data_IF_841209343740
#
_entry.id   IF_841209343740
#
_cell.length_a   1.000
_cell.length_b   1.000
_cell.length_c   1.000
_cell.angle_alpha   90.00
_cell.angle_beta   90.00
_cell.angle_gamma   90.00
#
_symmetry.space_group_name_H-M   'P 1'
#
loop_
_entity.id
_entity.type
_entity.pdbx_description
1 polymer ?
#
# COMPACT_ATOMS: atom_id res chain seq x y z
N UNK A 1 18.51 9.15 13.98
CA UNK A 1 17.82 8.86 12.74
C UNK A 1 17.58 7.13 12.53
N UNK A 2 16.10 6.99 11.63
CA UNK A 2 16.03 5.62 12.02
C UNK A 2 16.24 4.86 10.83
N UNK A 3 16.20 4.03 10.22
CA UNK A 3 16.39 3.36 9.35
C UNK A 3 15.29 2.35 9.02
N UNK A 4 15.07 3.09 7.43
CA UNK A 4 13.39 2.24 6.36
C UNK A 4 14.07 1.11 5.69
N UNK A 5 12.77 0.29 6.10
CA UNK A 5 12.88 -0.46 5.07
C UNK A 5 11.63 -0.91 4.33
N UNK A 6 11.47 -1.38 3.11
CA UNK A 6 10.50 -1.89 2.18
C UNK A 6 10.34 -2.66 0.94
N UNK A 7 9.08 -2.33 0.66
CA UNK A 7 9.46 -3.02 -0.56
C UNK A 7 8.40 -2.08 -1.94
N UNK A 8 8.59 -2.00 -2.91
CA UNK A 8 7.91 -1.42 -4.40
C UNK A 8 7.55 -2.05 -5.57
N UNK A 9 6.57 -1.41 -6.02
CA UNK A 9 6.29 -2.54 -7.15
C UNK A 9 7.10 -1.61 -8.44
N UNK A 10 7.32 -2.33 -9.12
CA UNK A 10 8.16 -2.15 -10.36
C UNK A 10 8.05 -3.13 -11.39
N UNK A 11 7.54 -2.76 -12.59
CA UNK A 11 6.49 -1.32 -12.89
C UNK A 11 5.45 -1.73 -11.86
N UNK A 12 5.01 -0.21 -11.55
CA UNK A 12 3.49 0.00 -11.02
C UNK A 12 1.98 -0.60 -11.92
N UNK A 13 0.86 -0.50 -11.67
CA UNK A 13 -0.04 -0.87 -12.57
C UNK A 13 -0.38 0.46 -13.12
N UNK A 14 -0.38 0.42 -14.24
CA UNK A 14 -0.94 1.07 -15.38
C UNK A 14 -2.67 1.64 -14.76
N UNK A 15 -3.07 2.94 -14.83
CA UNK A 15 -4.62 3.56 -14.64
C UNK A 15 -4.74 2.87 -15.70
N UNK A 16 -6.02 1.84 -15.28
CA UNK A 16 -6.83 1.09 -16.27
C UNK A 16 -6.56 -0.20 -16.58
N UNK A 17 -5.42 -0.64 -15.86
CA UNK A 17 -5.60 -2.10 -15.61
C UNK A 17 -6.22 -3.19 -15.22
N UNK A 18 -6.57 -4.32 -15.06
CA UNK A 18 -7.32 -4.72 -14.55
C UNK A 18 -6.86 -5.08 -13.24
N UNK A 19 -7.57 -5.26 -12.13
CA UNK A 19 -7.75 -4.57 -10.37
C UNK A 19 -7.47 -6.53 -9.72
N UNK A 20 -7.97 -7.12 -10.96
CA UNK A 20 -8.41 -8.40 -10.16
C UNK A 20 -7.18 -9.14 -9.69
N UNK A 21 -6.01 -8.87 -9.82
CA UNK A 21 -4.86 -9.59 -9.49
C UNK A 21 -4.60 -8.49 -8.17
N UNK A 22 -4.63 -7.47 -8.14
CA UNK A 22 -4.82 -6.59 -7.31
C UNK A 22 -5.61 -7.22 -6.15
N UNK A 23 -6.66 -7.01 -6.14
CA UNK A 23 -7.88 -7.34 -5.48
C UNK A 23 -7.52 -9.06 -4.44
N UNK A 24 -7.33 -9.69 -5.30
CA UNK A 24 -6.71 -11.08 -4.49
C UNK A 24 -5.34 -11.38 -3.96
N UNK A 25 -4.67 -10.12 -3.91
CA UNK A 25 -3.64 -9.77 -3.38
C UNK A 25 -4.09 -8.96 -1.94
N UNK A 26 -5.11 -8.36 -2.00
CA UNK A 26 -5.55 -7.53 -0.84
C UNK A 26 -6.00 -8.51 0.26
N UNK A 27 -6.91 -9.50 -0.78
CA UNK A 27 -7.64 -10.99 0.19
C UNK A 27 -6.90 -11.70 0.55
N UNK A 28 -5.52 -11.87 0.21
CA UNK A 28 -4.48 -12.36 1.34
C UNK A 28 -4.30 -12.03 2.35
N UNK A 29 -4.04 -10.63 2.12
CA UNK A 29 -3.62 -9.81 3.13
C UNK A 29 -4.39 -9.59 4.01
N UNK A 30 -5.56 -9.26 4.31
CA UNK A 30 -6.60 -9.19 5.21
C UNK A 30 -6.71 -10.73 5.62
N UNK A 31 -6.59 -11.95 5.00
CA UNK A 31 -6.43 -13.08 5.36
C UNK A 31 -5.42 -13.35 6.38
N UNK A 32 -4.28 -13.05 6.01
CA UNK A 32 -3.42 -13.00 6.84
C UNK A 32 -3.32 -12.34 7.92
N UNK A 33 -3.81 -11.39 8.08
CA UNK A 33 -3.65 -10.21 9.52
C UNK A 33 -5.45 -9.81 9.90
N UNK A 34 -6.30 -11.10 9.88
CA UNK A 34 -7.73 -11.07 10.17
C UNK A 34 -7.78 -11.14 11.21
N UNK A 35 -7.08 -11.61 12.18
CA UNK A 35 -7.44 -11.25 13.60
C UNK A 35 -6.70 -10.19 14.50
N UNK A 36 -5.39 -9.42 13.97
CA UNK A 36 -4.35 -8.63 13.95
C UNK A 36 -5.40 -7.41 14.60
N UNK A 37 -5.68 -6.64 15.43
CA UNK A 37 -6.42 -5.30 15.79
C UNK A 37 -5.71 -3.99 15.05
N UNK A 38 -4.62 -4.78 14.49
CA UNK A 38 -3.67 -3.16 14.50
C UNK A 38 -3.47 -2.94 12.72
N UNK A 39 -4.30 -3.98 12.02
CA UNK A 39 -4.64 -4.18 10.30
C UNK A 39 -5.99 -3.16 10.24
N UNK A 40 -5.95 -2.40 10.03
CA UNK A 40 -7.24 -1.45 9.70
C UNK A 40 -7.57 -1.51 8.96
N UNK A 41 -8.76 -2.03 8.06
CA UNK A 41 -9.01 -2.18 6.47
C UNK A 41 -10.43 -1.09 6.44
N UNK A 42 -10.02 0.27 5.99
CA UNK A 42 -10.64 1.26 5.04
C UNK A 42 -11.26 0.93 3.61
N UNK A 43 -12.25 1.79 3.49
CA UNK A 43 -12.69 1.46 2.23
C UNK A 43 -11.76 1.91 1.00
N UNK A 44 -10.69 2.74 1.42
CA UNK A 44 -9.76 2.87 0.04
C UNK A 44 -8.72 2.78 1.11
N UNK A 45 -8.27 2.43 1.88
CA UNK A 45 -6.83 1.79 2.49
C UNK A 45 -7.23 0.96 3.34
N UNK A 46 -6.01 0.13 3.36
CA UNK A 46 -5.59 -0.95 4.32
C UNK A 46 -4.94 -0.15 5.19
N UNK A 47 -4.64 0.01 6.55
CA UNK A 47 -3.93 0.96 6.86
C UNK A 47 -3.31 -0.15 8.72
N UNK A 48 -1.97 -0.47 8.31
CA UNK A 48 -1.33 -1.21 9.32
C UNK A 48 -0.54 -0.04 10.69
N UNK A 49 -1.12 0.02 11.47
CA UNK A 49 -1.34 1.26 12.43
C UNK A 49 0.22 0.29 13.80
N UNK A 50 1.45 0.42 12.74
CA UNK A 50 2.35 -0.51 13.70
C UNK A 50 3.54 1.07 12.48
N UNK A 51 4.64 1.29 13.65
CA UNK A 51 5.82 2.33 12.94
C UNK A 51 4.87 3.36 12.69
N UNK A 52 5.42 4.18 11.01
CA UNK A 52 4.55 5.21 10.39
C UNK A 52 3.61 4.84 9.39
N UNK A 53 2.59 3.82 10.09
CA UNK A 53 1.56 3.58 9.33
C UNK A 53 1.49 3.68 7.87
N UNK A 54 1.96 2.50 7.57
CA UNK A 54 2.39 1.66 5.84
C UNK A 54 0.97 1.62 5.73
N UNK A 55 0.58 1.85 4.45
CA UNK A 55 -0.82 1.58 3.90
C UNK A 55 -0.69 0.90 2.25
N UNK A 56 -2.05 0.21 2.42
CA UNK A 56 -2.19 -0.23 1.02
C UNK A 56 -3.58 0.39 0.28
N UNK A 57 -3.47 0.84 -0.96
CA UNK A 57 -4.85 1.38 -1.12
C UNK A 57 -5.24 0.59 -1.92
N UNK A 58 -6.63 0.39 -1.97
CA UNK A 58 -7.68 -0.34 -3.02
C UNK A 58 -7.36 -0.74 -4.06
N UNK A 59 -7.02 0.57 -4.94
CA UNK A 59 -7.01 0.70 -6.13
C UNK A 59 -5.41 0.39 -6.30
N UNK A 60 -4.76 -0.92 -7.26
CA UNK A 60 -3.31 -1.37 -7.46
C UNK A 60 -2.91 0.04 -7.80
N UNK A 61 -3.21 0.87 -9.45
CA UNK A 61 -2.53 2.08 -10.06
C UNK A 61 -2.05 2.99 -8.51
N UNK A 62 -2.72 2.91 -7.80
CA UNK A 62 -2.17 4.02 -6.69
C UNK A 62 -1.25 3.52 -5.70
N UNK A 63 -1.05 2.36 -5.62
CA UNK A 63 0.25 1.38 -5.16
C UNK A 63 1.79 1.87 -5.68
N UNK A 64 2.59 2.00 -4.76
CA UNK A 64 4.05 2.64 -5.23
C UNK A 64 4.97 1.93 -4.47
N UNK A 65 4.96 2.17 -2.60
CA UNK A 65 5.50 1.65 -1.88
C UNK A 65 5.03 0.80 -0.44
N UNK A 66 5.09 0.62 -0.23
CA UNK A 66 4.70 -0.14 1.13
C UNK A 66 6.24 -0.01 2.22
N UNK A 67 6.12 0.57 3.08
CA UNK A 67 7.37 0.68 3.78
C UNK A 67 7.28 1.65 5.17
N UNK A 68 8.31 1.39 6.13
CA UNK A 68 8.28 2.27 8.04
C UNK A 68 9.76 1.70 8.15
N UNK A 69 10.11 2.88 9.36
CA UNK A 69 10.92 2.77 9.62
C UNK A 69 11.13 1.34 10.64
N UNK A 70 12.11 0.59 10.71
CA UNK A 70 12.22 -0.54 11.16
C UNK A 70 13.67 -0.17 12.49
N UNK A 71 13.97 0.87 12.77
CA UNK A 71 14.83 0.52 13.91
C UNK A 71 14.05 1.54 15.35
N UNK A 72 14.95 1.90 16.43
CA UNK A 72 14.14 1.75 17.55
C UNK A 72 12.56 1.52 18.24
N UNK A 73 11.83 2.23 18.50
CA UNK A 73 10.15 1.96 18.85
C UNK A 73 9.20 1.17 17.46
N UNK A 74 10.05 1.80 16.30
CA UNK A 74 9.00 0.98 14.99
C UNK A 74 9.87 -0.46 15.02
N UNK A 75 10.73 -0.83 15.59
CA UNK A 75 11.40 -2.19 15.10
C UNK A 75 10.07 -3.18 14.62
N UNK A 76 8.62 -3.21 15.47
CA UNK A 76 7.94 -4.20 15.32
C UNK A 76 6.95 -4.05 14.08
N UNK A 77 7.39 -2.94 12.93
CA UNK A 77 6.94 -2.95 11.54
C UNK A 77 7.84 -3.56 10.62
N UNK A 78 8.49 -4.31 11.13
CA UNK A 78 9.81 -5.30 9.89
C UNK A 78 8.78 -6.35 9.92
N UNK A 79 8.17 -6.87 10.11
CA UNK A 79 7.63 -8.36 10.62
C UNK A 79 6.12 -8.09 9.69
N UNK A 80 5.49 -6.91 9.68
CA UNK A 80 4.71 -6.63 8.92
C UNK A 80 5.20 -6.70 7.05
N UNK A 81 5.93 -5.37 7.00
CA UNK A 81 6.61 -5.27 5.63
C UNK A 81 6.94 -6.86 5.11
N UNK A 82 7.86 -7.57 5.92
CA UNK A 82 8.33 -8.80 5.13
C UNK A 82 6.80 -9.66 4.87
N UNK A 83 6.04 -9.89 5.97
CA UNK A 83 4.68 -11.10 5.75
C UNK A 83 4.27 -10.04 4.06
N UNK A 84 3.70 -8.97 4.41
CA UNK A 84 3.34 -8.10 3.18
C UNK A 84 4.09 -8.62 1.77
N UNK A 85 5.37 -8.37 1.79
CA UNK A 85 6.31 -8.73 0.74
C UNK A 85 6.21 -9.97 0.40
N UNK A 86 6.00 -10.78 1.16
CA UNK A 86 5.87 -12.22 0.98
C UNK A 86 4.75 -12.81 0.16
N UNK A 87 3.89 -12.09 0.65
CA UNK A 87 2.16 -12.24 -0.46
C UNK A 87 2.42 -10.99 -1.85
N UNK A 88 2.73 -10.44 -1.13
CA UNK A 88 3.00 -9.39 -3.27
C UNK A 88 3.86 -10.41 -3.95
N UNK A 89 5.13 -10.97 -3.67
CA UNK A 89 6.05 -11.65 -4.48
C UNK A 89 5.06 -13.17 -4.87
N UNK A 90 4.10 -13.76 -4.33
CA UNK A 90 3.69 -14.41 -4.81
C UNK A 90 2.16 -14.19 -5.89
N UNK A 91 1.75 -13.00 -5.85
CA UNK A 91 0.80 -12.09 -6.56
C UNK A 91 1.30 -11.78 -7.70
N UNK A 92 2.73 -11.02 -7.65
CA UNK A 92 3.25 -10.39 -8.54
C UNK A 92 5.15 -10.66 -9.05
N UNK A 93 5.49 -11.36 -8.41
CA UNK A 93 7.06 -12.25 -8.89
C UNK A 93 7.66 -10.89 -8.42
N UNK A 94 8.48 -10.46 -9.85
CA UNK A 94 9.64 -10.12 -9.73
C UNK A 94 9.14 -8.59 -10.11
N UNK A 95 8.12 -8.18 -9.99
CA UNK A 95 7.59 -6.36 -9.75
C UNK A 95 8.13 -5.85 -8.53
N UNK A 96 7.98 -7.12 -7.36
CA UNK A 96 7.98 -6.80 -5.86
C UNK A 96 9.77 -6.31 -5.31
N UNK A 97 10.19 -4.95 -5.56
CA UNK A 97 11.23 -5.04 -5.30
C UNK A 97 11.51 -4.24 -3.88
N UNK A 98 12.41 -5.52 -3.13
CA UNK A 98 12.39 -5.11 -1.48
C UNK A 98 13.72 -4.23 -1.56
N UNK A 99 13.55 -3.36 -0.24
CA UNK A 99 15.03 -2.34 0.19
C UNK A 99 15.08 -2.47 1.12
N UNK A 100 16.11 -2.01 1.86
CA UNK A 100 16.78 -2.20 2.77
C UNK A 100 17.58 -1.16 3.39
N UNK A 101 17.72 0.26 3.83
CA UNK A 101 18.36 1.21 3.97
C UNK A 101 20.25 0.55 4.77
N UNK A 102 19.44 -0.05 5.44
CA UNK A 102 21.07 -0.55 6.25
C UNK A 102 22.36 -1.47 5.20
N UNK A 103 21.65 -1.28 3.71
CA UNK A 103 21.93 -2.42 2.38
C UNK A 103 22.76 -1.36 1.71
N UNK A 104 22.85 0.14 1.57
CA UNK A 104 22.25 0.99 1.19
C UNK A 104 21.26 1.20 -0.06
N UNK A 105 20.31 0.60 0.10
CA UNK A 105 19.68 0.49 -0.81
C UNK A 105 18.70 1.87 -0.47
N UNK A 106 17.83 2.39 -1.37
CA UNK A 106 16.56 3.27 -1.15
C UNK A 106 15.37 2.56 -2.11
N UNK A 107 14.19 2.37 -1.86
CA UNK A 107 13.03 2.51 -2.66
C UNK A 107 13.24 2.99 -4.19
N UNK A 108 12.69 2.15 -4.73
CA UNK A 108 12.91 3.03 -6.38
C UNK A 108 12.03 4.34 -6.90
N UNK A 109 10.97 4.42 -5.80
CA UNK A 109 9.98 5.55 -6.20
C UNK A 109 10.43 6.90 -5.55
N UNK A 110 10.06 8.29 -5.55
CA UNK A 110 10.85 9.09 -4.67
C UNK A 110 9.04 9.31 -3.69
N UNK A 111 9.95 9.88 -2.84
CA UNK A 111 8.30 10.47 -1.69
C UNK A 111 6.78 10.85 -2.07
N UNK A 112 7.64 11.98 -3.14
CA UNK A 112 6.55 13.12 -3.75
C UNK A 112 5.80 12.77 -5.18
N UNK A 113 6.09 10.86 -5.62
CA UNK A 113 5.26 10.14 -6.28
C UNK A 113 4.69 9.23 -5.64
N UNK A 114 5.10 8.79 -4.48
CA UNK A 114 4.45 7.95 -3.89
C UNK A 114 3.25 9.00 -3.19
N UNK A 115 3.54 9.95 -2.49
CA UNK A 115 2.41 10.39 -2.44
C UNK A 115 1.20 11.31 -2.79
N UNK A 116 1.42 11.70 -4.44
CA UNK A 116 0.93 11.91 -5.56
C UNK A 116 0.27 10.79 -5.66
N UNK A 117 0.36 9.81 -5.90
CA UNK A 117 -0.24 8.85 -6.57
C UNK A 117 -1.42 8.70 -5.88
N UNK A 118 -0.95 8.68 -4.38
CA UNK A 118 -2.16 8.30 -3.06
C UNK A 118 -3.15 8.98 -2.97
N UNK A 119 -2.54 10.33 -3.01
CA UNK A 119 -3.62 11.30 -2.98
C UNK A 119 -4.29 11.77 -4.18
N UNK A 120 -4.12 11.69 -5.41
CA UNK A 120 -4.44 11.45 -6.61
C UNK A 120 -5.82 10.53 -6.61
N UNK A 121 -5.70 9.15 -6.36
CA UNK A 121 -6.83 8.32 -5.41
C UNK A 121 -7.88 9.16 -4.95
N UNK A 122 -7.19 8.85 -3.58
CA UNK A 122 -8.22 9.52 -2.59
C UNK A 122 -8.98 10.76 -3.09
N UNK A 123 -8.36 11.58 -4.13
CA UNK A 123 -9.30 12.90 -4.71
C UNK A 123 -10.43 12.32 -5.84
N UNK A 124 -9.56 11.46 -6.12
CA UNK A 124 -10.88 10.87 -7.32
C UNK A 124 -11.69 9.96 -6.94
N UNK A 125 -11.74 9.21 -5.64
CA UNK A 125 -12.17 8.38 -4.91
C UNK A 125 -13.48 9.48 -4.53
N UNK A 126 -13.38 10.07 -3.71
CA UNK A 126 -14.43 11.66 -3.27
C UNK A 126 -14.72 12.42 -4.22
N UNK A 127 -14.42 12.88 -5.05
CA UNK A 127 -15.25 13.09 -6.53
C UNK A 127 -15.96 12.38 -7.59
N UNK A 128 -15.82 11.18 -6.94
CA UNK A 128 -16.88 10.44 -7.34
C UNK A 128 -17.90 9.87 -6.77
N UNK A 129 -17.68 9.89 -5.17
CA UNK A 129 -19.22 9.72 -4.23
C UNK A 129 -19.94 10.83 -4.26
N UNK A 130 -19.37 12.16 -4.35
CA UNK A 130 -19.97 13.11 -4.85
C UNK A 130 -20.84 13.02 -5.93
N UNK A 131 -19.82 12.92 -7.27
CA UNK A 131 -21.32 12.96 -8.22
C UNK A 131 -22.45 11.99 -7.96
N UNK A 132 -21.59 10.90 -7.60
CA UNK A 132 -23.19 9.77 -7.02
C UNK A 132 -24.40 10.45 -6.38
N UNK A 133 -24.22 10.81 -5.12
CA UNK A 133 -25.15 11.30 -4.48
C UNK A 133 -25.90 12.21 -4.92
N UNK A 134 -25.06 13.31 -5.82
CA UNK A 134 -25.84 14.61 -6.55
C UNK A 134 -26.72 13.92 -7.52
N UNK A 135 -26.12 12.88 -8.15
CA UNK A 135 -26.61 11.98 -9.53
C UNK A 135 -28.08 11.45 -8.94
N UNK A 136 -28.59 10.86 -7.24
CA UNK A 136 -29.71 10.17 -6.45
C UNK A 136 -30.33 10.93 -6.13
N UNK A 137 -29.61 12.39 -5.70
CA UNK A 137 -30.77 13.50 -5.13
C UNK A 137 -31.85 14.04 -6.09
N UNK A 138 -31.38 13.71 -7.03
CA UNK A 138 -32.43 14.65 -8.96
C UNK A 138 -32.65 13.43 -9.73
N UNK A 139 -33.10 12.35 -8.86
CA UNK A 139 -34.14 11.14 -9.49
C UNK A 139 -35.33 11.22 -8.14
#
# INVERSE_FOLDING_TARGET
MGVDCGFDMVPFFAKGDSNDGWERFLDDVLKEFKDDPVVVPGELEIIFQVGEFPVLPRAGYAFRRFSSKVSGSCGASERYIIRVYRIGCRHFGDRIQWWHEMCDESGHYGWDEVYDARKEYIKSAHAGTEKEYNRSLNL
#
